data_IF_543118714983
#
_entry.id   IF_543118714983
#
_cell.length_a   1.000
_cell.length_b   1.000
_cell.length_c   1.000
_cell.angle_alpha   90.00
_cell.angle_beta   90.00
_cell.angle_gamma   90.00
#
_symmetry.space_group_name_H-M   'P 1'
#
loop_
_entity.id
_entity.type
_entity.pdbx_description
1 polymer ?
#
# COMPACT_ATOMS: atom_id res chain seq x y z
N UNK A 1 -4.48 4.71 2.84
CA UNK A 1 -3.76 4.01 2.72
C UNK A 1 -2.99 4.18 1.45
N UNK A 2 -1.31 4.57 1.34
CA UNK A 2 -1.05 4.29 -0.04
C UNK A 2 -0.04 2.96 -0.27
N UNK A 3 -0.44 2.30 -1.61
CA UNK A 3 0.26 1.34 -1.82
C UNK A 3 1.69 1.28 -1.65
N UNK A 4 2.10 2.59 -0.73
CA UNK A 4 3.88 3.12 -0.80
C UNK A 4 4.30 2.32 0.14
N UNK A 5 5.64 2.22 -0.22
CA UNK A 5 6.77 1.33 0.68
C UNK A 5 6.96 2.26 2.40
N UNK A 6 6.65 3.52 1.95
CA UNK A 6 6.67 4.33 3.33
C UNK A 6 5.83 5.61 3.01
N UNK A 7 5.71 6.56 3.98
CA UNK A 7 4.85 7.77 3.71
C UNK A 7 5.52 8.99 5.49
N UNK A 8 5.82 10.10 4.69
CA UNK A 8 6.23 11.12 5.80
C UNK A 8 5.05 11.98 5.58
N UNK A 9 4.57 12.06 6.81
CA UNK A 9 3.34 13.21 7.09
C UNK A 9 3.68 14.39 7.96
N UNK A 10 3.52 15.66 7.66
CA UNK A 10 3.44 16.72 8.23
C UNK A 10 2.47 16.83 9.35
N UNK A 11 2.20 17.12 10.50
CA UNK A 11 1.02 17.63 11.47
C UNK A 11 1.35 19.01 12.17
N UNK A 12 0.17 19.76 11.69
CA UNK A 12 0.52 21.34 11.97
C UNK A 12 -0.58 21.43 13.00
N UNK A 13 -0.40 21.83 14.48
CA UNK A 13 -0.81 22.55 15.29
C UNK A 13 -0.67 23.97 16.30
N UNK A 14 -1.42 24.06 17.51
CA UNK A 14 -1.24 25.69 17.57
C UNK A 14 -1.81 26.44 17.11
N UNK A 15 -1.55 28.10 17.32
CA UNK A 15 -2.03 29.00 16.31
C UNK A 15 -1.10 29.57 15.17
N UNK A 16 -2.28 30.36 14.52
CA UNK A 16 -1.55 30.54 13.06
C UNK A 16 -0.05 31.79 13.75
N UNK A 17 -0.22 32.36 15.09
CA UNK A 17 0.74 33.06 15.39
C UNK A 17 1.98 32.36 16.09
N UNK A 18 1.85 31.17 16.60
CA UNK A 18 2.77 29.66 16.79
C UNK A 18 2.26 28.22 16.51
N UNK A 19 2.81 28.08 15.28
CA UNK A 19 2.28 26.77 14.85
C UNK A 19 3.58 25.77 15.13
N UNK A 20 2.97 24.62 15.57
CA UNK A 20 4.12 23.56 15.93
C UNK A 20 3.71 22.69 14.78
N UNK A 21 4.62 22.07 14.32
CA UNK A 21 5.13 20.54 13.51
C UNK A 21 5.77 19.95 14.03
N UNK A 22 4.92 18.83 14.11
CA UNK A 22 5.48 17.21 13.94
C UNK A 22 5.23 16.32 12.48
N UNK A 23 6.84 15.92 12.74
CA UNK A 23 6.67 14.75 11.12
C UNK A 23 6.83 13.70 11.77
N UNK A 24 6.22 12.82 10.96
CA UNK A 24 6.22 10.98 11.18
C UNK A 24 6.84 10.31 9.84
N UNK A 25 7.44 9.77 10.01
CA UNK A 25 8.36 8.64 8.90
C UNK A 25 7.34 7.32 9.13
N UNK A 26 6.48 6.96 8.31
CA UNK A 26 6.17 5.25 9.06
C UNK A 26 6.09 4.50 7.21
N UNK A 27 6.82 3.40 7.54
CA UNK A 27 7.06 2.15 6.86
C UNK A 27 6.01 1.26 6.85
N UNK A 28 5.37 0.46 5.40
CA UNK A 28 4.99 -0.38 5.16
C UNK A 28 4.99 -1.54 5.37
N UNK A 29 5.52 -2.22 6.56
CA UNK A 29 6.06 -3.79 6.86
C UNK A 29 5.56 -5.09 6.01
N UNK A 30 4.23 -4.66 5.46
CA UNK A 30 3.68 -5.92 5.16
C UNK A 30 4.18 -6.32 3.45
N UNK A 31 4.17 -5.13 2.78
CA UNK A 31 4.83 -5.41 1.12
C UNK A 31 6.46 -5.45 1.16
N UNK A 32 6.95 -5.14 2.52
CA UNK A 32 8.36 -5.16 2.32
C UNK A 32 8.66 -6.61 2.95
N UNK A 33 7.91 -7.12 4.04
CA UNK A 33 8.50 -8.53 4.28
C UNK A 33 7.58 -9.95 3.33
N UNK A 34 6.67 -9.22 2.36
CA UNK A 34 5.96 -9.97 1.88
C UNK A 34 6.78 -10.39 0.51
N UNK A 35 7.79 -9.29 -0.05
CA UNK A 35 8.33 -9.37 -1.23
C UNK A 35 9.46 -10.19 -0.96
N UNK A 36 10.43 -9.84 0.58
CA UNK A 36 11.54 -11.37 0.30
C UNK A 36 11.13 -12.40 1.32
N UNK A 37 10.50 -12.74 1.76
CA UNK A 37 9.22 -13.78 2.18
C UNK A 37 9.56 -14.69 1.37
N UNK A 38 8.94 -14.32 0.02
CA UNK A 38 8.90 -15.34 -1.04
C UNK A 38 10.00 -16.01 -1.97
N UNK A 39 10.54 -17.27 -1.54
CA UNK A 39 11.86 -17.34 -2.60
C UNK A 39 11.31 -18.20 -3.90
N UNK A 40 11.06 -17.44 -4.65
CA UNK A 40 10.08 -17.02 -5.73
C UNK A 40 11.51 -16.29 -6.81
N UNK A 41 11.74 -17.54 -8.05
CA UNK A 41 13.00 -17.02 -8.54
C UNK A 41 12.78 -15.77 -9.96
N UNK A 42 11.87 -14.80 -9.05
CA UNK A 42 11.87 -13.33 -9.29
C UNK A 42 13.12 -12.76 -8.84
N UNK A 43 14.05 -12.21 -10.12
CA UNK A 43 15.37 -11.37 -9.52
C UNK A 43 15.10 -10.34 -8.44
N UNK A 44 16.05 -9.49 -8.27
CA UNK A 44 15.94 -8.51 -7.18
C UNK A 44 14.84 -7.77 -7.02
N UNK A 45 14.68 -6.85 -5.78
CA UNK A 45 13.44 -6.25 -5.62
C UNK A 45 13.87 -4.84 -6.10
N UNK A 46 13.33 -3.82 -6.78
CA UNK A 46 13.72 -2.63 -7.00
C UNK A 46 13.09 -1.80 -6.30
N UNK A 47 13.87 -1.12 -5.54
CA UNK A 47 13.37 0.27 -4.35
C UNK A 47 13.79 1.60 -5.17
N UNK A 48 12.84 2.59 -5.54
CA UNK A 48 13.45 4.00 -6.28
C UNK A 48 14.92 3.27 -7.36
N UNK A 49 14.50 2.36 -8.25
CA UNK A 49 15.40 2.01 -9.70
C UNK A 49 16.67 1.45 -9.16
N UNK A 50 17.60 1.17 -7.74
CA UNK A 50 17.97 0.34 -7.32
C UNK A 50 17.75 -1.06 -6.69
N UNK A 51 18.26 -2.04 -7.43
CA UNK A 51 18.06 -3.38 -6.68
C UNK A 51 18.09 -3.75 -5.86
N UNK A 52 17.83 -4.21 -5.09
CA UNK A 52 17.47 -4.86 -3.46
C UNK A 52 17.72 -6.16 -3.43
N UNK A 53 18.71 -6.54 -2.65
CA UNK A 53 19.27 -8.01 -2.21
C UNK A 53 18.23 -8.99 -1.44
N UNK A 54 18.00 -7.72 0.09
CA UNK A 54 17.18 -8.42 0.83
C UNK A 54 16.59 -6.74 1.39
N UNK A 55 15.57 -7.17 2.55
CA UNK A 55 14.60 -6.63 3.50
C UNK A 55 15.39 -5.09 3.75
N UNK A 56 16.76 -5.42 4.41
CA UNK A 56 17.43 -4.65 4.81
C UNK A 56 17.92 -3.38 4.01
N UNK A 57 18.01 -3.41 2.70
CA UNK A 57 18.17 -2.85 1.56
C UNK A 57 17.41 -2.09 0.85
N UNK A 58 16.01 -3.07 0.82
CA UNK A 58 14.86 -2.39 0.48
C UNK A 58 14.20 -1.18 1.40
N UNK A 59 14.39 -1.85 2.60
CA UNK A 59 14.15 -0.50 4.31
C UNK A 59 14.92 0.39 3.94
N UNK A 60 16.24 0.53 3.94
CA UNK A 60 16.92 1.24 3.97
C UNK A 60 16.46 2.40 2.38
N UNK A 61 16.34 1.70 1.10
CA UNK A 61 15.55 2.73 0.56
C UNK A 61 14.93 3.46 0.37
N UNK A 62 13.51 2.92 0.91
CA UNK A 62 12.58 3.50 1.56
C UNK A 62 12.66 4.79 2.36
N UNK A 63 13.25 4.64 3.38
CA UNK A 63 13.63 5.55 4.16
C UNK A 63 14.50 6.86 3.15
N UNK A 64 15.26 6.40 2.50
CA UNK A 64 15.94 7.20 1.93
C UNK A 64 15.23 8.50 1.15
N UNK A 65 13.90 7.38 0.62
CA UNK A 65 13.00 8.38 -0.17
C UNK A 65 12.17 9.07 0.94
N UNK A 66 12.02 8.81 1.98
CA UNK A 66 10.92 9.52 3.34
C UNK A 66 11.69 10.52 3.86
N UNK A 67 12.63 10.41 3.89
CA UNK A 67 13.94 11.54 4.01
C UNK A 67 13.71 12.51 3.04
N UNK A 68 13.75 12.55 1.97
CA UNK A 68 14.13 13.57 0.79
C UNK A 68 13.15 14.29 0.89
N UNK A 69 11.30 13.74 0.78
CA UNK A 69 9.75 14.09 1.56
C UNK A 69 9.74 15.21 2.98
N UNK A 70 10.42 14.69 4.30
CA UNK A 70 10.68 15.00 5.13
C UNK A 70 11.66 16.49 4.99
N UNK A 71 13.12 16.44 3.71
CA UNK A 71 13.70 17.61 3.95
C UNK A 71 13.05 18.56 2.68
N UNK A 72 11.94 18.40 2.25
CA UNK A 72 11.63 18.94 1.08
C UNK A 72 10.37 19.95 2.22
N UNK A 73 9.46 19.17 2.81
CA UNK A 73 8.40 19.61 4.12
C UNK A 73 9.31 20.60 4.75
N UNK A 74 10.46 20.59 5.48
CA UNK A 74 11.10 21.62 6.21
C UNK A 74 11.93 22.71 5.75
N UNK A 75 11.87 22.42 4.51
CA UNK A 75 12.26 23.69 3.66
C UNK A 75 11.36 24.29 3.19
N UNK A 76 9.97 23.76 2.72
CA UNK A 76 9.23 24.54 1.03
C UNK A 76 7.56 24.12 2.07
N UNK A 77 7.93 23.49 3.44
CA UNK A 77 6.14 23.01 3.56
C UNK A 77 5.64 22.14 2.88
N UNK A 78 5.96 21.68 2.03
CA UNK A 78 5.58 20.73 0.92
C UNK A 78 6.14 19.77 0.49
N UNK A 79 5.85 18.77 -0.35
CA UNK A 79 7.01 17.54 -0.69
C UNK A 79 5.82 16.52 -2.01
N UNK A 80 6.27 16.52 -2.96
CA UNK A 80 5.89 16.02 -3.91
C UNK A 80 7.20 15.07 -4.99
N UNK A 81 7.00 13.65 -4.72
CA UNK A 81 8.28 12.80 -5.09
C UNK A 81 7.94 12.73 -7.25
N UNK A 82 6.97 12.89 -7.35
CA UNK A 82 6.72 12.95 -9.07
C UNK A 82 7.86 14.48 -9.44
N UNK A 83 7.79 15.47 -8.68
CA UNK A 83 8.27 17.27 -8.89
C UNK A 83 9.84 16.89 -9.07
N UNK A 84 10.78 17.74 -10.07
CA UNK A 84 11.65 18.09 -10.28
C UNK A 84 12.63 17.81 -8.85
N UNK A 85 12.74 18.88 -8.13
CA UNK A 85 13.31 19.10 -7.07
C UNK A 85 13.64 17.42 -6.38
N UNK A 86 12.51 17.18 -5.95
CA UNK A 86 12.90 15.60 -5.38
C UNK A 86 13.49 14.60 -5.95
N UNK A 87 13.19 14.45 -7.17
CA UNK A 87 13.87 13.80 -8.28
C UNK A 87 15.47 13.76 -8.20
N UNK A 88 15.45 14.97 -8.11
CA UNK A 88 17.27 15.80 -8.27
C UNK A 88 17.82 15.73 -6.97
N UNK A 89 17.26 15.55 -5.39
CA UNK A 89 17.57 15.87 -4.89
C UNK A 89 17.93 14.13 -4.42
N UNK A 90 17.13 13.09 -4.56
CA UNK A 90 16.97 12.02 -4.02
C UNK A 90 18.30 11.19 -4.85
N UNK A 91 18.37 11.55 -6.37
CA UNK A 91 19.42 11.06 -7.22
C UNK A 91 20.82 11.35 -6.69
N UNK A 92 20.64 12.80 -6.38
CA UNK A 92 22.29 13.36 -5.72
C UNK A 92 22.44 12.92 -4.83
N UNK A 93 21.91 12.62 -3.66
CA UNK A 93 22.27 12.11 -2.04
C UNK A 93 22.55 10.24 -2.44
N UNK A 94 21.25 9.57 -2.81
CA UNK A 94 20.81 8.51 -2.63
C UNK A 94 20.94 7.34 -4.19
N UNK A 95 21.49 8.56 -4.90
CA UNK A 95 21.32 7.75 -6.49
C UNK A 95 20.38 6.81 -7.11
N UNK A 96 19.01 7.31 -6.62
CA UNK A 96 17.59 6.60 -6.62
C UNK A 96 17.65 7.59 -8.36
N UNK A 97 17.26 6.45 -9.07
CA UNK A 97 16.58 6.85 -10.87
C UNK A 97 14.94 6.60 -11.05
N UNK A 98 14.53 6.16 -10.02
CA UNK A 98 12.71 6.74 -9.89
C UNK A 98 12.27 6.68 -8.20
N UNK A 99 11.01 7.20 -8.46
CA UNK A 99 10.35 7.33 -7.47
C UNK A 99 9.24 6.62 -6.69
N UNK A 100 9.56 5.31 -7.59
CA UNK A 100 8.37 3.89 -7.38
C UNK A 100 9.42 2.99 -6.65
N UNK A 101 8.35 1.82 -5.80
CA UNK A 101 8.64 1.17 -5.12
C UNK A 101 8.06 0.08 -5.69
N UNK A 102 9.14 -0.90 -6.33
CA UNK A 102 8.24 -2.25 -6.92
C UNK A 102 8.11 -3.63 -6.03
N UNK A 103 7.61 -3.52 -4.96
CA UNK A 103 7.66 -4.39 -3.47
C UNK A 103 5.91 -4.93 -3.81
N UNK A 104 5.68 -5.96 -3.57
CA UNK A 104 4.72 -6.80 -3.59
C UNK A 104 3.75 -6.05 -2.87
N UNK A 105 2.86 -5.95 -3.11
CA UNK A 105 1.48 -5.19 -3.03
C UNK A 105 0.65 -6.34 -2.22
N UNK A 106 -0.56 -6.05 -1.02
CA UNK A 106 -1.20 -7.00 -0.54
C UNK A 106 -1.88 -7.72 -1.92
N UNK A 107 -2.54 -6.91 -2.79
CA UNK A 107 -2.89 -7.73 -3.90
C UNK A 107 -2.44 -8.87 -4.84
N UNK A 108 -1.06 -8.35 -4.78
CA UNK A 108 -0.44 -8.97 -5.71
C UNK A 108 -0.01 -10.40 -5.42
N UNK A 109 0.09 -10.24 -3.65
CA UNK A 109 0.55 -11.23 -2.72
C UNK A 109 -0.74 -12.36 -2.47
N UNK A 110 -2.02 -12.05 -2.81
CA UNK A 110 -3.55 -12.60 -2.45
C UNK A 110 -3.50 -13.46 -3.45
N UNK A 111 -3.16 -12.99 -4.99
CA UNK A 111 -2.98 -13.66 -6.15
C UNK A 111 -1.97 -14.70 -6.14
N UNK A 112 -1.00 -14.62 -5.78
CA UNK A 112 -0.04 -15.51 -5.91
C UNK A 112 -0.14 -16.41 -5.10
N UNK A 113 -0.62 -15.89 -3.56
CA UNK A 113 -0.75 -17.42 -2.58
C UNK A 113 -1.98 -17.74 -2.88
N UNK A 114 -3.03 -17.17 -2.51
CA UNK A 114 -4.45 -17.80 -2.67
C UNK A 114 -5.05 -17.89 -4.01
N UNK A 115 -4.47 -17.51 -5.39
CA UNK A 115 -5.12 -17.61 -6.41
C UNK A 115 -6.32 -16.37 -6.46
N UNK A 116 -6.55 -15.60 -5.40
CA UNK A 116 -7.85 -14.42 -5.85
C UNK A 116 -7.34 -12.85 -6.34
N UNK A 117 -7.94 -12.48 -7.05
CA UNK A 117 -7.77 -11.35 -7.29
C UNK A 117 -9.02 -10.04 -7.07
N UNK A 118 -8.99 -8.99 -7.56
CA UNK A 118 -10.66 -7.87 -7.66
C UNK A 118 -11.18 -8.79 -8.88
N UNK A 119 -12.58 -8.83 -8.90
CA UNK A 119 -13.29 -9.61 -9.64
C UNK A 119 -13.40 -10.83 -9.16
N UNK A 120 -12.93 -11.67 -8.15
CA UNK A 120 -13.31 -12.93 -8.40
C UNK A 120 -14.26 -12.96 -7.52
N UNK A 121 -14.90 -14.09 -7.25
CA UNK A 121 -16.05 -14.61 -6.69
C UNK A 121 -15.03 -15.45 -5.27
N UNK A 122 -15.72 -15.33 -4.03
CA UNK A 122 -14.76 -16.09 -2.82
C UNK A 122 -16.05 -16.27 -1.95
N UNK A 123 -15.91 -16.85 -1.14
CA UNK A 123 -16.88 -17.57 0.09
C UNK A 123 -16.12 -17.28 1.35
N UNK A 124 -16.71 -16.46 2.60
CA UNK A 124 -15.84 -16.49 3.59
C UNK A 124 -16.71 -16.63 4.89
N UNK A 125 -16.75 -17.29 5.93
CA UNK A 125 -17.36 -17.70 6.97
C UNK A 125 -18.06 -16.40 8.07
N UNK A 126 -18.98 -15.84 8.37
CA UNK A 126 -19.30 -14.59 8.85
C UNK A 126 -21.02 -15.28 9.63
N UNK A 127 -20.38 -15.44 11.32
CA UNK A 127 -21.59 -15.38 12.18
C UNK A 127 -22.58 -16.59 11.89
N UNK A 128 -21.51 -17.95 11.23
CA UNK A 128 -21.70 -19.34 11.42
C UNK A 128 -22.44 -19.46 9.98
N UNK A 129 -22.61 -18.74 8.78
CA UNK A 129 -23.01 -18.85 7.84
C UNK A 129 -21.75 -18.31 6.85
N UNK A 130 -22.38 -19.20 5.98
CA UNK A 130 -21.10 -18.97 4.76
C UNK A 130 -21.57 -17.75 3.87
N UNK A 131 -20.91 -17.11 3.36
CA UNK A 131 -21.49 -15.82 2.62
C UNK A 131 -20.38 -16.42 1.21
N UNK A 132 -20.91 -15.65 0.03
CA UNK A 132 -20.20 -15.64 -1.19
C UNK A 132 -20.50 -13.53 -1.33
N UNK A 133 -19.64 -13.56 -2.42
CA UNK A 133 -19.75 -12.32 -2.82
C UNK A 133 -17.76 -12.29 -3.47
N UNK A 134 -18.37 -11.00 -4.31
CA UNK A 134 -17.26 -10.32 -5.21
C UNK A 134 -16.17 -9.70 -4.57
N UNK A 135 -14.85 -9.71 -4.25
CA UNK A 135 -13.60 -9.25 -4.17
C UNK A 135 -13.60 -7.80 -4.86
N UNK A 136 -14.00 -6.79 -4.32
CA UNK A 136 -14.15 -5.56 -4.71
C UNK A 136 -12.66 -4.19 -5.05
N UNK A 137 -12.27 -5.06 -3.83
CA UNK A 137 -11.06 -4.32 -3.73
C UNK A 137 -10.30 -4.94 -2.34
N UNK A 138 -8.90 -5.26 -2.48
CA UNK A 138 -7.38 -5.79 -1.68
C UNK A 138 -6.59 -4.52 -1.41
N UNK A 139 -6.50 -4.64 -0.03
CA UNK A 139 -5.68 -4.39 0.94
C UNK A 139 -5.26 -4.68 1.96
N UNK A 140 -4.92 -5.06 2.96
CA UNK A 140 -4.85 -5.59 4.55
C UNK A 140 -6.26 -6.18 5.09
N UNK A 141 -7.18 -6.20 4.18
CA UNK A 141 -8.61 -6.88 4.05
C UNK A 141 -9.23 -7.07 2.72
N UNK A 142 -9.90 -7.56 2.11
CA UNK A 142 -10.86 -7.60 0.82
C UNK A 142 -12.10 -7.06 1.13
N UNK A 143 -12.41 -6.32 0.26
CA UNK A 143 -13.43 -5.23 0.63
C UNK A 143 -14.24 -6.42 -0.42
N UNK A 144 -15.54 -6.98 0.16
CA UNK A 144 -16.42 -8.02 -0.41
C UNK A 144 -17.97 -7.41 -0.67
N UNK A 145 -17.92 -7.37 -1.95
CA UNK A 145 -19.40 -7.15 -2.27
C UNK A 145 -20.81 -8.13 -1.92
N UNK A 146 -21.34 -8.37 -1.38
CA UNK A 146 -22.58 -9.59 -1.62
C UNK A 146 -23.57 -8.75 -1.84
N UNK A 147 -24.58 -9.36 -2.90
CA UNK A 147 -26.16 -9.18 -3.36
C UNK A 147 -26.60 -8.71 -2.10
N UNK A 148 -27.57 -7.10 -2.12
CA UNK A 148 -28.05 -7.05 -1.01
C UNK A 148 -29.25 -5.98 -1.78
N UNK A 149 -30.42 -6.20 -1.78
CA UNK A 149 -31.40 -4.74 -2.14
C UNK A 149 -31.56 -4.18 -1.07
N UNK A 150 -31.25 -4.21 0.16
CA UNK A 150 -31.24 -3.25 1.14
C UNK A 150 -30.16 -2.69 1.06
N UNK A 151 -28.87 -2.75 0.69
CA UNK A 151 -27.88 -2.70 0.47
C UNK A 151 -27.23 -1.10 -0.19
N UNK A 152 -25.92 -1.09 -0.22
CA UNK A 152 -25.59 0.68 -0.88
C UNK A 152 -25.60 0.73 -2.26
N UNK A 153 -26.34 1.14 -3.25
CA UNK A 153 -25.90 1.13 -4.64
C UNK A 153 -24.95 2.11 -4.92
N UNK A 154 -24.00 0.98 -6.03
CA UNK A 154 -22.98 0.93 -6.27
C UNK A 154 -23.35 1.65 -7.74
N UNK A 155 -21.71 1.69 -8.60
CA UNK A 155 -21.66 2.09 -9.99
C UNK A 155 -21.99 1.36 -11.58
N UNK A 156 -22.89 0.40 -10.56
CA UNK A 156 -23.16 -0.49 -11.89
C UNK A 156 -24.81 -0.66 -11.62
N UNK A 157 -25.45 -0.18 -10.96
CA UNK A 157 -26.73 0.01 -10.32
C UNK A 157 -27.54 -1.08 -9.55
N UNK A 158 -26.44 -2.06 -9.03
CA UNK A 158 -27.21 -2.31 -8.06
C UNK A 158 -26.64 -2.56 -6.59
N UNK A 159 -27.35 -2.93 -5.54
CA UNK A 159 -27.01 -3.14 -4.21
C UNK A 159 -26.67 -3.81 -3.49
N UNK A 160 -25.67 -3.74 -2.60
CA UNK A 160 -24.56 -4.58 -2.18
C UNK A 160 -24.30 -4.14 -0.56
N UNK A 161 -24.09 -5.38 0.03
CA UNK A 161 -23.95 -5.05 1.03
C UNK A 161 -22.53 -5.49 1.22
N UNK A 162 -21.72 -4.52 1.90
CA UNK A 162 -20.28 -4.29 2.10
C UNK A 162 -19.51 -5.35 3.37
N UNK A 163 -18.84 -6.28 2.92
CA UNK A 163 -17.44 -6.62 4.25
C UNK A 163 -16.17 -6.71 4.05
N UNK A 164 -15.43 -6.70 4.92
CA UNK A 164 -14.33 -6.32 5.40
C UNK A 164 -13.53 -7.93 6.15
N UNK A 165 -13.01 -8.36 5.25
CA UNK A 165 -12.76 -10.21 5.53
C UNK A 165 -11.15 -10.22 4.97
N UNK A 166 -10.40 -10.28 6.34
CA UNK A 166 -9.00 -11.30 6.80
C UNK A 166 -8.37 -11.77 4.90
N UNK A 167 -7.80 -11.62 4.16
CA UNK A 167 -7.11 -12.96 2.78
C UNK A 167 -7.39 -14.05 3.58
N UNK A 168 -6.90 -14.28 4.50
CA UNK A 168 -6.14 -15.97 4.88
C UNK A 168 -7.98 -16.57 5.54
N UNK A 169 -9.19 -16.33 5.41
CA UNK A 169 -10.43 -16.25 5.27
C UNK A 169 -11.29 -16.54 4.63
N UNK A 170 -10.62 -16.18 3.10
CA UNK A 170 -11.10 -16.19 1.95
C UNK A 170 -11.53 -17.51 1.31
N UNK A 171 -12.26 -18.14 0.82
CA UNK A 171 -11.85 -19.40 -0.14
C UNK A 171 -12.56 -19.11 -1.79
N UNK A 172 -11.47 -19.09 -2.67
CA UNK A 172 -12.43 -19.20 -3.97
C UNK A 172 -13.10 -20.10 -4.13
N UNK A 173 -13.89 -19.08 -4.77
CA UNK A 173 -15.55 -20.35 -5.11
C UNK A 173 -15.28 -20.75 -6.80
N UNK A 174 -15.16 -21.58 -7.23
CA UNK A 174 -14.58 -22.51 -8.84
C UNK A 174 -15.74 -21.67 -9.49
#
# INVERSE_FOLDING_TARGET
MTDAGGTTTMFRSGTKRKPKFEYEIAIATTPLFGTFSQKTGAGPSVVGGLPCRDRVEALQRIMEHEMVHLIEMLIWDDSNCQARPFKQIVNRFFGHTESNHQLLRPKDIARQQLGIGVGDVVAFDHQGDQITGMINRITKRATILVADPNGTQYTDGKNYQTYYVPLHRLRKVA
#
